data_IF_301001381761
#
_entry.id   IF_301001381761
#
_cell.length_a   1.000
_cell.length_b   1.000
_cell.length_c   1.000
_cell.angle_alpha   90.00
_cell.angle_beta   90.00
_cell.angle_gamma   90.00
#
_symmetry.space_group_name_H-M   'P 1'
#
loop_
_entity.id
_entity.type
_entity.pdbx_description
1 polymer ?
#
# COMPACT_ATOMS: atom_id res chain seq x y z
N UNK A 1 -19.01 13.89 36.62
CA UNK A 1 -19.03 14.10 34.62
C UNK A 1 -19.70 13.38 34.22
N UNK A 2 -20.66 14.15 33.38
CA UNK A 2 -21.81 13.40 32.70
C UNK A 2 -21.00 12.72 31.55
N UNK A 3 -22.15 11.25 31.44
CA UNK A 3 -21.44 9.77 31.02
C UNK A 3 -21.02 10.57 28.92
N UNK A 4 -22.11 11.22 28.57
CA UNK A 4 -22.35 12.07 27.37
C UNK A 4 -21.35 12.69 27.11
N UNK A 5 -20.96 13.51 28.05
CA UNK A 5 -19.67 14.63 27.36
C UNK A 5 -18.40 13.62 27.30
N UNK A 6 -18.06 12.64 28.16
CA UNK A 6 -17.01 11.83 28.15
C UNK A 6 -16.76 11.44 27.22
N UNK A 7 -18.21 10.61 26.74
CA UNK A 7 -17.96 9.44 24.86
C UNK A 7 -18.16 10.31 23.91
N UNK A 8 -18.75 11.92 23.71
CA UNK A 8 -18.15 13.25 22.75
C UNK A 8 -16.47 13.50 22.56
N UNK A 9 -15.56 13.34 23.81
CA UNK A 9 -14.50 13.64 23.48
C UNK A 9 -13.84 12.32 23.52
N UNK A 10 -13.84 11.09 23.81
CA UNK A 10 -13.59 10.36 23.04
C UNK A 10 -13.72 9.83 21.85
N UNK A 11 -15.02 10.01 21.11
CA UNK A 11 -14.92 10.03 19.54
C UNK A 11 -14.38 11.44 18.95
N UNK A 12 -14.57 12.63 19.41
CA UNK A 12 -13.60 13.66 18.56
C UNK A 12 -12.29 13.40 18.22
N UNK A 13 -11.65 12.38 19.56
CA UNK A 13 -10.37 11.80 19.57
C UNK A 13 -9.78 10.96 19.24
N UNK A 14 -11.05 9.78 18.51
CA UNK A 14 -10.54 9.07 18.14
C UNK A 14 -10.11 8.73 16.43
N UNK A 15 -8.35 8.14 16.64
CA UNK A 15 -7.90 8.08 15.32
C UNK A 15 -7.46 6.23 14.93
N UNK A 16 -7.59 6.60 14.05
CA UNK A 16 -7.18 5.32 13.35
C UNK A 16 -5.97 5.01 13.50
N UNK A 17 -5.67 3.30 13.85
CA UNK A 17 -3.84 3.28 14.56
C UNK A 17 -3.25 2.90 12.99
N UNK A 18 -1.85 3.06 13.10
CA UNK A 18 -0.67 2.34 12.61
C UNK A 18 -1.29 1.65 11.17
N UNK A 19 -1.48 0.55 12.18
CA UNK A 19 -1.50 -1.11 11.63
C UNK A 19 -2.96 -1.16 11.74
N UNK A 20 -3.40 -0.42 12.39
CA UNK A 20 -5.00 -1.00 12.33
C UNK A 20 -5.76 -0.97 10.75
N UNK A 21 -6.53 -2.45 10.57
CA UNK A 21 -7.71 -2.04 9.45
C UNK A 21 -8.25 -1.28 9.45
N UNK A 22 -8.67 -0.81 8.30
CA UNK A 22 -10.06 0.18 7.57
C UNK A 22 -11.20 -0.35 8.45
N UNK A 23 -11.66 -1.74 8.03
CA UNK A 23 -12.45 -2.12 9.18
C UNK A 23 -12.71 -2.28 10.59
N UNK A 24 -11.64 -2.71 11.14
CA UNK A 24 -11.55 -2.87 12.35
C UNK A 24 -11.57 -0.81 12.88
N UNK A 25 -11.40 -0.48 11.86
CA UNK A 25 -11.72 1.08 12.92
C UNK A 25 -12.67 1.99 12.17
N UNK A 26 -13.85 1.16 11.63
CA UNK A 26 -15.02 1.30 10.91
C UNK A 26 -15.96 1.19 12.24
N UNK A 27 -15.84 -0.15 12.56
CA UNK A 27 -16.34 -0.98 13.62
C UNK A 27 -16.34 -0.48 14.58
N UNK A 28 -15.09 0.22 15.45
CA UNK A 28 -14.62 0.83 16.22
C UNK A 28 -15.61 2.41 16.46
N UNK A 29 -15.86 3.41 15.05
CA UNK A 29 -16.28 4.23 15.25
C UNK A 29 -17.86 4.00 15.06
N UNK A 30 -18.68 3.04 14.87
CA UNK A 30 -19.86 2.55 14.35
C UNK A 30 -20.05 2.41 16.03
N UNK A 31 -19.42 1.75 16.96
CA UNK A 31 -19.96 1.30 18.26
C UNK A 31 -20.11 2.51 18.82
N UNK A 32 -18.59 3.65 18.53
CA UNK A 32 -19.24 4.77 19.37
C UNK A 32 -20.06 5.67 19.36
N UNK A 33 -20.76 5.74 18.03
CA UNK A 33 -21.67 6.72 17.35
C UNK A 33 -22.67 6.02 17.66
N UNK A 34 -23.34 4.84 17.83
CA UNK A 34 -24.28 3.86 18.32
C UNK A 34 -24.53 4.03 20.14
N UNK A 35 -23.25 4.00 20.33
CA UNK A 35 -23.24 4.53 22.10
C UNK A 35 -24.04 6.06 21.92
N UNK A 36 -23.65 7.08 21.41
CA UNK A 36 -23.88 8.23 21.29
C UNK A 36 -25.13 8.95 21.30
N UNK A 37 -25.60 7.62 20.46
CA UNK A 37 -27.44 7.41 20.16
C UNK A 37 -28.26 7.27 20.90
N UNK A 38 -27.47 5.98 21.60
CA UNK A 38 -28.33 5.54 22.64
C UNK A 38 -28.38 6.13 24.31
N UNK A 39 -27.34 7.66 24.01
CA UNK A 39 -27.60 8.72 25.36
C UNK A 39 -28.49 9.61 24.68
N UNK A 40 -29.00 9.02 23.40
CA UNK A 40 -29.88 10.52 23.16
C UNK A 40 -29.91 11.60 22.16
N UNK A 41 -28.48 11.23 21.87
CA UNK A 41 -27.48 12.66 20.84
C UNK A 41 -27.45 11.89 19.06
N UNK A 42 -27.93 12.63 18.54
CA UNK A 42 -28.15 12.23 16.95
C UNK A 42 -26.86 12.63 16.31
N UNK A 43 -25.69 12.19 16.01
CA UNK A 43 -24.62 12.62 15.11
C UNK A 43 -25.45 12.13 13.32
N UNK A 44 -25.05 12.85 12.84
CA UNK A 44 -25.17 12.98 11.52
C UNK A 44 -24.46 12.69 10.70
N UNK A 45 -24.60 12.09 9.31
CA UNK A 45 -23.83 10.80 8.55
C UNK A 45 -22.67 11.75 8.33
N UNK A 46 -22.82 12.90 7.91
CA UNK A 46 -21.49 13.52 7.43
C UNK A 46 -20.52 14.22 8.26
N UNK A 47 -21.17 14.61 9.35
CA UNK A 47 -20.27 14.65 10.18
C UNK A 47 -19.54 13.22 10.90
N UNK A 48 -20.08 11.94 10.91
CA UNK A 48 -19.38 10.57 11.01
C UNK A 48 -18.57 10.51 9.72
N UNK A 49 -18.69 10.91 8.70
CA UNK A 49 -17.44 10.86 7.51
C UNK A 49 -16.31 11.81 7.49
N UNK A 50 -16.91 13.41 7.72
CA UNK A 50 -15.87 13.73 7.90
C UNK A 50 -14.71 13.72 9.12
N UNK A 51 -15.63 13.06 10.08
CA UNK A 51 -14.86 12.45 11.20
C UNK A 51 -13.74 11.28 11.26
N UNK A 52 -14.12 10.45 10.14
CA UNK A 52 -13.42 9.25 9.63
C UNK A 52 -12.54 10.04 8.63
N UNK A 53 -12.52 10.42 7.50
CA UNK A 53 -11.42 11.45 6.80
C UNK A 53 -10.42 11.78 7.78
N UNK A 54 -11.13 12.67 8.44
CA UNK A 54 -10.17 13.75 9.81
C UNK A 54 -8.92 12.37 10.38
N UNK A 55 -10.06 11.50 11.00
CA UNK A 55 -9.05 10.20 11.86
C UNK A 55 -7.76 9.69 11.02
N UNK A 56 -8.04 9.59 9.67
CA UNK A 56 -6.95 9.17 8.79
C UNK A 56 -5.68 8.87 9.53
N UNK A 57 -4.69 8.23 9.15
CA UNK A 57 -3.67 8.13 9.18
C UNK A 57 -2.86 8.68 8.19
N UNK A 58 -1.58 9.26 7.90
CA UNK A 58 -0.97 10.36 6.83
C UNK A 58 -0.97 8.90 5.45
N UNK A 59 -0.74 7.84 5.96
CA UNK A 59 -0.44 6.83 4.54
C UNK A 59 -2.15 7.17 3.69
N UNK A 60 -3.34 7.58 3.99
CA UNK A 60 -4.41 7.77 3.43
C UNK A 60 -4.65 9.40 3.01
N UNK A 61 -3.46 9.70 3.06
CA UNK A 61 -3.67 11.88 2.57
C UNK A 61 -4.27 11.88 1.11
N UNK A 62 -3.73 11.37 0.40
CA UNK A 62 -3.74 11.33 -1.17
C UNK A 62 -4.85 11.04 -1.37
N UNK A 63 -5.83 9.78 -0.98
CA UNK A 63 -7.12 9.22 -1.08
C UNK A 63 -8.26 10.12 0.12
N UNK A 64 -7.60 10.66 0.94
CA UNK A 64 -8.20 11.64 1.53
C UNK A 64 -8.78 12.88 0.58
N UNK A 65 -7.92 14.08 0.22
CA UNK A 65 -7.68 14.59 -1.01
C UNK A 65 -8.80 14.77 -1.30
N UNK A 66 -8.40 13.57 -2.21
CA UNK A 66 -8.88 13.40 -3.60
C UNK A 66 -10.97 13.17 -3.60
N UNK A 67 -11.13 12.74 -2.21
CA UNK A 67 -12.80 12.20 -1.88
C UNK A 67 -12.92 14.03 -1.10
N UNK A 68 -12.28 14.67 -0.83
CA UNK A 68 -12.44 15.85 -0.23
C UNK A 68 -12.85 17.10 -1.78
N UNK A 69 -12.17 16.84 -2.25
CA UNK A 69 -12.41 17.42 -3.81
C UNK A 69 -13.03 17.15 -4.67
N UNK A 70 -13.58 15.87 -4.95
CA UNK A 70 -14.15 15.42 -5.90
C UNK A 70 -15.66 14.56 -5.67
N UNK A 71 -15.83 14.56 -4.31
CA UNK A 71 -17.10 14.08 -3.87
C UNK A 71 -17.88 14.56 -3.20
N UNK A 72 -19.28 14.58 -3.02
CA UNK A 72 -20.19 15.10 -2.24
C UNK A 72 -20.18 14.82 -0.82
N UNK A 73 -19.81 14.87 0.09
CA UNK A 73 -19.19 14.11 1.66
C UNK A 73 -21.36 14.11 2.02
N UNK A 74 -22.34 14.59 1.64
CA UNK A 74 -22.95 14.61 2.08
C UNK A 74 -24.14 13.44 1.64
N UNK A 75 -23.45 13.07 0.63
CA UNK A 75 -23.92 11.79 -0.08
C UNK A 75 -22.99 10.79 -0.06
N UNK A 76 -22.12 10.73 0.62
CA UNK A 76 -21.40 9.34 1.06
C UNK A 76 -21.48 8.37 2.58
N UNK A 77 -21.88 7.25 2.67
CA UNK A 77 -22.11 6.84 3.58
C UNK A 77 -20.49 6.13 5.10
N UNK A 78 -20.61 5.49 5.61
CA UNK A 78 -19.50 5.37 5.93
C UNK A 78 -19.21 3.77 5.57
N UNK A 79 -19.89 3.07 4.90
CA UNK A 79 -19.33 1.86 3.96
C UNK A 79 -19.14 2.07 2.85
N UNK A 80 -18.96 3.09 1.73
CA UNK A 80 -18.40 3.57 0.41
C UNK A 80 -17.20 4.38 1.22
N UNK A 81 -16.89 4.93 2.55
CA UNK A 81 -15.56 5.45 2.66
C UNK A 81 -14.74 4.17 3.20
N UNK A 82 -15.11 3.20 3.98
CA UNK A 82 -14.55 2.16 4.13
C UNK A 82 -14.05 1.20 2.64
N UNK A 83 -15.07 1.25 1.61
CA UNK A 83 -14.65 0.32 0.51
C UNK A 83 -13.80 0.94 -0.20
N UNK A 84 -13.70 2.24 -0.56
CA UNK A 84 -12.56 3.18 -0.85
C UNK A 84 -11.24 3.16 -0.19
N UNK A 85 -10.75 3.18 0.71
CA UNK A 85 -10.21 3.18 1.87
C UNK A 85 -9.34 1.14 1.22
N UNK A 86 -10.51 0.60 1.20
CA UNK A 86 -9.71 -0.79 1.13
C UNK A 86 -9.17 -0.75 0.15
N UNK A 87 -10.02 -0.75 -1.24
CA UNK A 87 -9.64 -0.17 -2.94
C UNK A 87 -8.06 0.16 -2.88
N UNK A 88 -7.82 1.82 -1.89
CA UNK A 88 -6.63 1.66 -1.86
C UNK A 88 -5.47 1.23 -1.11
N UNK A 89 -5.48 0.37 0.23
CA UNK A 89 -4.73 -0.43 0.08
C UNK A 89 -4.39 -2.00 -0.61
N UNK A 90 -5.59 -2.24 -1.60
CA UNK A 90 -5.38 -3.10 -1.93
C UNK A 90 -4.39 -3.22 -2.86
N UNK A 91 -3.24 -3.84 -2.75
CA UNK A 91 -2.12 -3.86 -4.38
C UNK A 91 -2.59 -4.01 -5.75
N UNK A 92 -3.12 -2.87 -6.43
CA UNK A 92 -3.10 -3.07 -7.84
C UNK A 92 -2.83 -4.35 -8.65
N UNK A 93 -3.36 -5.75 -8.73
CA UNK A 93 -3.22 -6.68 -9.24
C UNK A 93 -3.61 -5.96 -11.01
N UNK A 94 -2.62 -5.26 -11.57
CA UNK A 94 -3.11 -4.98 -13.08
C UNK A 94 -2.32 -6.72 -13.59
N UNK A 95 -3.25 -7.33 -14.06
CA UNK A 95 -3.28 -8.22 -14.84
C UNK A 95 -3.58 -7.26 -16.25
N UNK A 96 -2.36 -7.29 -17.37
CA UNK A 96 -1.86 -7.35 -18.66
C UNK A 96 -0.81 -7.67 -19.85
N UNK A 97 -1.99 -9.26 -19.42
CA UNK A 97 -0.90 -10.35 -20.32
C UNK A 97 0.08 -11.38 -19.29
N UNK A 98 0.04 -12.46 -19.59
CA UNK A 98 1.01 -13.20 -18.82
C UNK A 98 1.14 -13.38 -17.70
N UNK A 99 0.81 -14.48 -16.67
CA UNK A 99 0.35 -14.69 -15.22
C UNK A 99 1.61 -14.71 -14.62
N UNK A 100 3.46 -14.09 -15.27
CA UNK A 100 4.23 -14.69 -14.35
C UNK A 100 4.98 -13.22 -13.88
N UNK A 101 4.77 -12.38 -14.69
CA UNK A 101 5.52 -11.07 -14.34
C UNK A 101 4.02 -9.91 -13.45
N UNK A 102 2.53 -10.26 -13.38
CA UNK A 102 1.33 -9.64 -12.75
C UNK A 102 1.40 -8.91 -11.26
N UNK A 103 2.84 -9.61 -10.69
CA UNK A 103 3.17 -9.37 -9.32
C UNK A 103 3.64 -8.11 -8.89
N UNK A 104 4.62 -7.85 -10.15
CA UNK A 104 5.90 -6.56 -9.82
C UNK A 104 5.51 -5.64 -11.07
N UNK A 105 4.48 -4.95 -10.76
CA UNK A 105 3.87 -3.50 -11.62
C UNK A 105 4.04 -2.31 -10.67
N UNK A 106 4.09 -2.98 -8.95
CA UNK A 106 4.65 -1.52 -8.33
C UNK A 106 5.29 -1.71 -7.47
N UNK A 107 6.86 -1.96 -7.54
CA UNK A 107 7.36 -1.95 -6.71
C UNK A 107 8.52 -0.22 -6.27
N UNK A 108 8.93 -0.25 -5.71
CA UNK A 108 9.79 0.47 -5.18
C UNK A 108 11.44 0.20 -5.98
N UNK A 109 11.97 1.29 -6.06
CA UNK A 109 13.39 0.89 -6.62
C UNK A 109 14.18 0.06 -6.66
N UNK A 110 14.27 -0.28 -4.87
CA UNK A 110 15.01 -1.09 -4.48
C UNK A 110 14.33 -2.52 -3.98
N UNK A 111 13.21 -2.65 -3.84
CA UNK A 111 12.71 -3.97 -4.58
C UNK A 111 12.61 -4.06 -5.55
N UNK A 112 12.47 -3.58 -6.80
CA UNK A 112 12.97 -3.90 -8.11
C UNK A 112 14.53 -4.27 -8.48
N UNK A 113 15.35 -3.76 -7.63
CA UNK A 113 16.61 -3.60 -7.78
C UNK A 113 17.39 -5.57 -7.30
N UNK A 114 16.44 -5.53 -5.68
CA UNK A 114 16.76 -6.94 -5.16
C UNK A 114 15.90 -8.70 -6.07
N UNK A 115 15.04 -8.00 -6.84
CA UNK A 115 14.60 -9.30 -7.12
C UNK A 115 15.58 -9.82 -8.41
N UNK A 116 16.00 -8.75 -9.74
CA UNK A 116 16.83 -8.83 -10.50
C UNK A 116 17.98 -9.16 -10.18
N UNK A 117 18.13 -9.01 -8.88
CA UNK A 117 19.60 -9.41 -8.09
C UNK A 117 19.33 -11.03 -8.34
N UNK A 118 18.04 -11.61 -7.50
CA UNK A 118 18.21 -13.34 -7.12
C UNK A 118 17.50 -13.68 -8.37
N UNK A 119 17.35 -13.18 -9.02
CA UNK A 119 17.01 -13.80 -10.59
C UNK A 119 18.50 -14.14 -11.61
N UNK A 120 19.35 -13.42 -11.26
CA UNK A 120 20.33 -13.41 -12.30
C UNK A 120 21.82 -14.34 -11.29
N UNK A 121 21.32 -14.66 -10.17
CA UNK A 121 21.62 -15.67 -9.16
C UNK A 121 21.06 -17.21 -8.89
N UNK A 122 19.59 -17.41 -9.73
CA UNK A 122 19.47 -18.49 -9.81
C UNK A 122 20.28 -19.25 -11.49
N UNK A 123 20.51 -18.53 -12.37
CA UNK A 123 20.70 -19.10 -13.45
C UNK A 123 22.33 -19.59 -13.49
N UNK A 124 23.01 -19.31 -12.45
CA UNK A 124 24.15 -19.37 -11.54
C UNK A 124 24.13 -20.80 -10.46
N UNK A 125 23.43 -21.47 -10.15
CA UNK A 125 23.28 -22.53 -9.35
C UNK A 125 22.92 -24.04 -9.84
N UNK A 126 22.71 -24.08 -11.46
CA UNK A 126 22.38 -25.23 -12.28
C UNK A 126 23.82 -25.77 -12.06
N UNK A 127 24.71 -26.31 -11.47
CA UNK A 127 26.11 -27.14 -12.01
C UNK A 127 26.62 -28.12 -11.63
N UNK A 128 25.88 -29.25 -10.58
CA UNK A 128 26.31 -30.65 -10.34
C UNK A 128 26.62 -31.19 -10.89
N UNK A 129 28.05 -31.53 -10.71
CA UNK A 129 28.48 -32.86 -11.55
C UNK A 129 29.99 -32.97 -11.74
N UNK A 130 30.67 -33.21 -10.38
CA UNK A 130 31.99 -34.59 -10.42
C UNK A 130 32.83 -34.04 -11.16
N UNK A 131 34.27 -33.50 -10.09
CA UNK A 131 35.31 -34.19 -10.11
C UNK A 131 36.36 -33.92 -11.26
N UNK A 132 37.67 -33.02 -11.03
CA UNK A 132 39.24 -32.95 -10.93
C UNK A 132 39.77 -31.55 -11.14
N UNK A 133 40.97 -31.56 -10.21
CA UNK A 133 41.23 -29.97 -9.78
C UNK A 133 42.63 -31.07 -10.46
N UNK A 134 43.56 -30.15 -11.27
CA UNK A 134 44.83 -29.60 -10.91
C UNK A 134 45.22 -28.20 -11.53
N UNK A 135 46.38 -28.00 -10.14
CA UNK A 135 46.52 -26.53 -10.12
C UNK A 135 47.56 -25.72 -11.27
N UNK A 136 47.75 -25.13 -11.40
CA UNK A 136 48.93 -23.80 -12.13
C UNK A 136 48.57 -22.56 -11.80
N UNK A 137 49.30 -21.86 -11.82
CA UNK A 137 49.48 -20.19 -11.93
C UNK A 137 49.41 -19.31 -13.17
N UNK A 138 48.85 -18.62 -13.28
CA UNK A 138 49.80 -17.38 -13.87
C UNK A 138 48.29 -15.95 -14.33
N UNK A 139 49.10 -14.64 -13.98
CA UNK A 139 48.07 -13.69 -14.30
C UNK A 139 47.55 -13.04 -14.72
N UNK A 140 46.33 -12.04 -14.45
CA UNK A 140 46.19 -10.93 -15.05
C UNK A 140 44.80 -10.50 -15.70
N UNK A 141 44.08 -9.88 -15.60
CA UNK A 141 42.88 -8.95 -16.29
C UNK A 141 41.29 -9.21 -15.87
N UNK A 142 40.57 -8.92 -15.37
CA UNK A 142 39.10 -8.66 -15.41
C UNK A 142 38.70 -7.80 -16.45
N UNK A 143 38.57 -8.54 -17.88
CA UNK A 143 37.80 -7.84 -18.65
C UNK A 143 35.78 -7.62 -18.52
N UNK A 144 35.73 -6.18 -17.94
CA UNK A 144 34.29 -5.75 -18.06
C UNK A 144 33.78 -6.20 -19.29
N UNK A 145 32.43 -6.98 -19.26
CA UNK A 145 31.41 -6.60 -20.73
C UNK A 145 31.08 -5.31 -21.09
N UNK A 146 31.67 -4.86 -22.27
CA UNK A 146 31.57 -3.73 -23.38
C UNK A 146 30.16 -3.39 -23.32
N UNK A 147 29.25 -2.36 -22.76
CA UNK A 147 27.92 -1.76 -23.23
C UNK A 147 27.92 -1.66 -24.24
N UNK A 148 26.98 -2.60 -24.94
CA UNK A 148 26.56 -1.93 -26.60
C UNK A 148 26.23 -0.96 -26.23
N UNK A 149 26.06 0.27 -27.23
CA UNK A 149 25.13 1.53 -27.41
C UNK A 149 24.18 1.71 -28.12
N UNK A 150 23.13 1.60 -27.92
CA UNK A 150 22.21 1.46 -28.62
C UNK A 150 22.11 2.96 -29.90
N UNK A 151 22.06 2.56 -31.06
CA UNK A 151 22.05 3.26 -32.26
C UNK A 151 20.67 4.19 -32.70
N UNK A 152 19.92 5.84 -31.66
CA UNK A 152 18.79 6.25 -32.15
C UNK A 152 18.88 6.21 -33.40
N UNK A 153 19.38 5.80 -34.83
CA UNK A 153 19.42 6.64 -35.86
C UNK A 153 18.43 5.43 -36.89
N UNK A 154 18.05 4.10 -35.98
CA UNK A 154 17.53 2.91 -36.74
C UNK A 154 15.67 3.01 -36.10
N UNK A 155 14.89 4.29 -35.07
CA UNK A 155 14.08 4.39 -35.14
C UNK A 155 13.77 5.18 -35.98
N UNK A 156 13.48 5.59 -37.08
CA UNK A 156 12.74 6.43 -38.79
C UNK A 156 12.61 5.50 -39.62
#
# INVERSE_FOLDING_TARGET
MCARRTLLKSYENLRMGEDETVEAFAARVASMVNGIHGLGEKLEDISVVRHFLCAAPPRYMLIVSTIEQCVDLKTLTLDDLVGRFKAHDEPMKLSYGDAKQDEYLILTRAQWQALVSKENNFDKASGSGGKYCPAKDTDEESEKPRKKKFDKRKIR
#
